data_IF_912470310959
#
_entry.id   IF_912470310959
#
_cell.length_a   1.000
_cell.length_b   1.000
_cell.length_c   1.000
_cell.angle_alpha   90.00
_cell.angle_beta   90.00
_cell.angle_gamma   90.00
#
_symmetry.space_group_name_H-M   'P 1'
#
loop_
_entity.id
_entity.type
_entity.pdbx_description
1 polymer ?
#
# COMPACT_ATOMS: atom_id res chain seq x y z
N UNK A 1 23.05 48.64 -14.01
CA UNK A 1 21.91 47.33 -13.93
C UNK A 1 22.61 46.08 -15.16
N UNK A 2 22.42 45.07 -14.72
CA UNK A 2 23.21 44.05 -15.55
C UNK A 2 22.47 43.41 -16.49
N UNK A 3 22.89 43.29 -17.82
CA UNK A 3 21.84 43.00 -19.06
C UNK A 3 22.94 41.32 -18.55
N UNK A 4 22.13 40.23 -18.15
CA UNK A 4 22.26 39.00 -18.28
C UNK A 4 21.91 38.22 -19.92
N UNK A 5 23.20 37.57 -20.39
CA UNK A 5 22.77 37.14 -21.68
C UNK A 5 21.65 36.17 -21.58
N UNK A 6 21.12 36.34 -22.56
CA UNK A 6 19.72 35.22 -23.12
C UNK A 6 20.09 34.22 -22.56
N UNK A 7 20.78 33.15 -23.01
CA UNK A 7 22.01 31.84 -22.83
C UNK A 7 21.71 31.95 -21.28
N UNK A 8 22.22 33.23 -20.30
CA UNK A 8 22.24 32.87 -19.17
C UNK A 8 21.26 32.37 -18.35
N UNK A 9 20.43 33.14 -18.85
CA UNK A 9 18.61 33.32 -18.51
C UNK A 9 17.84 31.72 -18.81
N UNK A 10 18.15 31.30 -20.00
CA UNK A 10 17.81 30.43 -20.26
C UNK A 10 18.48 28.99 -19.48
N UNK A 11 19.63 29.01 -19.32
CA UNK A 11 20.65 28.04 -18.14
C UNK A 11 19.82 28.23 -16.68
N UNK A 12 19.58 29.36 -16.44
CA UNK A 12 18.84 29.58 -15.06
C UNK A 12 17.74 29.04 -14.96
N UNK A 13 16.73 29.28 -15.92
CA UNK A 13 15.55 28.63 -16.10
C UNK A 13 15.44 27.64 -16.16
N UNK A 14 16.55 26.56 -17.37
CA UNK A 14 16.71 25.09 -17.30
C UNK A 14 17.38 24.52 -16.01
N UNK A 15 17.96 24.99 -14.88
CA UNK A 15 18.52 24.60 -13.45
C UNK A 15 17.16 24.53 -12.66
N UNK A 16 16.22 25.70 -12.53
CA UNK A 16 15.24 25.87 -12.05
C UNK A 16 14.51 24.84 -11.63
N UNK A 17 13.74 24.63 -13.35
CA UNK A 17 13.06 23.57 -13.99
C UNK A 17 12.89 22.23 -13.17
N UNK A 18 14.67 21.96 -13.28
CA UNK A 18 15.18 20.43 -13.02
C UNK A 18 14.85 19.74 -11.19
N UNK A 19 14.94 21.03 -10.27
CA UNK A 19 15.01 21.23 -8.94
C UNK A 19 12.97 20.52 -8.44
N UNK A 20 12.57 20.90 -9.90
CA UNK A 20 10.73 20.59 -9.06
C UNK A 20 10.72 19.20 -8.84
N UNK A 21 11.23 18.15 -9.57
CA UNK A 21 10.83 17.08 -9.78
C UNK A 21 11.49 15.70 -7.92
N UNK A 22 12.23 16.47 -7.61
CA UNK A 22 12.54 15.47 -6.61
C UNK A 22 12.06 15.55 -5.43
N UNK A 23 10.93 15.88 -5.01
CA UNK A 23 9.78 16.43 -3.99
C UNK A 23 8.64 15.52 -4.44
N UNK A 24 8.39 14.06 -5.28
CA UNK A 24 7.44 13.16 -4.88
C UNK A 24 8.18 12.45 -3.42
N UNK A 25 7.68 12.44 -2.29
CA UNK A 25 7.30 11.78 -1.20
C UNK A 25 7.75 9.90 -1.83
N UNK A 26 7.83 9.45 -1.18
CA UNK A 26 7.33 8.09 -1.60
C UNK A 26 6.60 7.43 -1.08
N UNK A 27 5.42 7.78 -1.16
CA UNK A 27 4.01 7.69 -0.89
C UNK A 27 3.88 5.90 -0.56
N UNK A 28 4.31 5.79 0.79
CA UNK A 28 4.14 3.94 1.45
C UNK A 28 2.86 3.17 0.26
N UNK A 29 2.69 2.09 0.11
CA UNK A 29 1.47 1.52 -0.84
C UNK A 29 0.14 2.02 0.14
N UNK A 30 -0.80 1.83 -1.04
CA UNK A 30 -2.04 2.48 -0.07
C UNK A 30 -2.69 1.47 0.22
N UNK A 31 -2.90 0.59 1.78
CA UNK A 31 -3.65 -0.48 2.06
C UNK A 31 -5.05 -0.41 2.05
N UNK A 32 -5.71 0.96 2.34
CA UNK A 32 -6.88 0.86 1.94
C UNK A 32 -7.36 1.02 0.31
N UNK A 33 -6.82 1.41 -0.65
CA UNK A 33 -7.19 0.88 -2.28
C UNK A 33 -6.44 -0.03 -2.54
N UNK A 34 -5.55 -0.90 -2.05
CA UNK A 34 -5.41 -2.51 -2.22
C UNK A 34 -6.55 -2.98 -1.24
N UNK A 35 -6.56 -2.52 -0.92
CA UNK A 35 -7.99 -4.05 -0.02
C UNK A 35 -9.28 -3.51 -0.82
N UNK A 36 -9.37 -2.86 -1.48
CA UNK A 36 -10.37 -2.72 -2.69
C UNK A 36 -10.10 -3.33 -3.91
N UNK A 37 -8.52 -3.20 -4.49
CA UNK A 37 -8.28 -3.58 -6.07
C UNK A 37 -8.32 -5.25 -5.76
N UNK A 38 -7.91 -5.79 -4.50
CA UNK A 38 -7.70 -7.54 -3.93
C UNK A 38 -8.71 -7.90 -3.51
N UNK A 39 -10.11 -6.89 -3.42
CA UNK A 39 -11.46 -7.32 -4.04
C UNK A 39 -11.57 -8.00 -2.68
N UNK A 40 -10.63 -7.81 -0.83
CA UNK A 40 -10.67 -8.48 0.08
C UNK A 40 -12.34 -8.33 0.48
N UNK A 41 -13.17 -7.52 0.75
CA UNK A 41 -14.90 -7.14 1.04
C UNK A 41 -15.55 -8.08 0.72
N UNK A 42 -14.93 -8.68 -0.96
CA UNK A 42 -16.08 -9.90 -1.37
C UNK A 42 -16.52 -11.17 -0.40
N UNK A 43 -15.13 -10.92 0.51
CA UNK A 43 -15.39 -12.52 1.84
C UNK A 43 -15.27 -11.85 2.86
N UNK A 44 -14.94 -10.75 3.34
CA UNK A 44 -14.88 -10.19 4.51
C UNK A 44 -15.46 -9.17 4.86
N UNK A 45 -16.49 -9.52 5.11
CA UNK A 45 -17.72 -8.50 5.93
C UNK A 45 -18.52 -9.41 7.20
N UNK A 46 -19.35 -8.81 8.08
CA UNK A 46 -20.56 -9.38 8.76
C UNK A 46 -21.22 -10.12 7.96
N UNK A 47 -21.22 -11.60 8.29
CA UNK A 47 -22.29 -12.53 7.92
C UNK A 47 -21.37 -13.03 6.92
N UNK A 48 -20.47 -12.90 5.78
CA UNK A 48 -19.85 -13.78 4.53
C UNK A 48 -18.71 -14.44 5.66
N UNK A 49 -18.40 -15.64 4.68
CA UNK A 49 -17.36 -16.13 4.84
C UNK A 49 -16.14 -16.26 5.21
N UNK A 50 -15.53 -15.12 4.84
CA UNK A 50 -14.39 -14.58 5.62
C UNK A 50 -14.45 -13.55 7.25
N UNK A 51 -15.19 -13.47 7.10
CA UNK A 51 -15.60 -13.29 8.91
C UNK A 51 -15.53 -11.58 8.90
N UNK A 52 -15.87 -10.67 9.72
CA UNK A 52 -15.45 -9.48 9.96
C UNK A 52 -14.08 -9.41 10.64
N UNK A 53 -13.28 -8.83 9.65
CA UNK A 53 -11.79 -8.57 9.95
C UNK A 53 -11.46 -7.76 11.24
N UNK A 54 -12.71 -6.88 11.91
CA UNK A 54 -13.05 -5.80 13.10
C UNK A 54 -12.31 -6.36 14.21
N UNK A 55 -12.79 -8.07 14.25
CA UNK A 55 -12.56 -9.16 15.05
C UNK A 55 -11.35 -9.75 15.16
N UNK A 56 -10.44 -9.30 14.00
CA UNK A 56 -9.38 -10.27 13.97
C UNK A 56 -8.13 -10.30 15.23
N UNK A 57 -7.65 -11.07 15.30
CA UNK A 57 -6.84 -11.05 16.63
C UNK A 57 -5.32 -11.59 16.12
N UNK A 58 -4.81 -11.39 14.64
CA UNK A 58 -3.39 -11.69 14.39
C UNK A 58 -2.66 -10.53 14.66
N UNK A 59 -1.24 -10.74 14.62
CA UNK A 59 -0.84 -9.01 14.82
C UNK A 59 -0.56 -9.00 13.48
N UNK A 60 0.85 -7.83 13.32
CA UNK A 60 1.24 -7.81 11.54
C UNK A 60 2.08 -8.79 11.20
N UNK A 61 2.78 -9.46 11.91
CA UNK A 61 3.62 -10.29 11.14
C UNK A 61 2.92 -11.62 10.27
N UNK A 62 1.70 -12.09 11.68
CA UNK A 62 1.06 -13.14 11.25
C UNK A 62 0.35 -12.76 10.08
N UNK A 63 -0.37 -11.59 10.04
CA UNK A 63 -1.58 -11.21 8.88
C UNK A 63 -0.80 -11.30 7.65
N UNK A 64 0.70 -10.35 7.51
CA UNK A 64 1.35 -10.82 6.02
C UNK A 64 1.79 -12.26 5.92
N UNK A 65 2.28 -12.93 7.00
CA UNK A 65 2.58 -14.05 6.60
C UNK A 65 1.33 -15.37 5.94
N UNK A 66 0.01 -14.84 6.68
CA UNK A 66 -1.27 -15.73 6.03
C UNK A 66 -1.66 -14.85 4.96
N UNK A 67 -1.51 -13.75 4.61
CA UNK A 67 -1.89 -13.58 3.37
C UNK A 67 -0.60 -14.13 2.35
N UNK A 68 0.35 -13.97 2.28
CA UNK A 68 1.27 -14.76 1.82
C UNK A 68 0.90 -16.15 1.59
N UNK A 69 1.27 -16.88 2.22
CA UNK A 69 0.55 -18.28 2.15
C UNK A 69 -0.86 -19.10 3.30
N UNK A 70 -1.83 -18.36 3.18
CA UNK A 70 -2.86 -18.90 3.98
C UNK A 70 -3.42 -20.73 4.37
N UNK A 71 -2.47 -21.53 3.51
CA UNK A 71 -2.66 -23.07 3.35
C UNK A 71 -1.56 -23.45 4.43
N UNK A 72 -0.75 -22.74 4.55
CA UNK A 72 0.84 -22.90 5.45
C UNK A 72 0.32 -22.57 6.51
N UNK A 73 -0.30 -22.00 6.90
CA UNK A 73 -1.00 -21.58 8.54
C UNK A 73 -2.13 -22.41 8.88
N UNK A 74 -3.13 -22.88 7.57
CA UNK A 74 -4.17 -23.25 7.59
C UNK A 74 -4.72 -24.41 6.37
N UNK A 75 -4.17 -25.52 6.77
CA UNK A 75 -5.01 -26.14 5.57
C UNK A 75 -6.31 -26.28 4.94
N UNK A 76 -6.81 -26.05 5.71
CA UNK A 76 -8.39 -25.57 5.91
C UNK A 76 -9.29 -24.15 5.19
N UNK A 77 -8.15 -23.75 5.15
CA UNK A 77 -8.80 -21.92 4.48
C UNK A 77 -8.92 -21.75 3.17
N UNK A 78 -10.12 -21.43 2.66
CA UNK A 78 -10.71 -21.02 0.94
C UNK A 78 -10.12 -19.75 0.80
N UNK A 79 -9.20 -18.84 1.67
CA UNK A 79 -8.69 -17.87 1.26
C UNK A 79 -7.53 -18.09 0.51
N UNK A 80 -7.48 -17.58 -0.90
CA UNK A 80 -6.36 -17.49 -2.19
C UNK A 80 -4.83 -16.64 -1.33
N UNK A 81 -4.13 -17.05 -1.59
CA UNK A 81 -2.53 -16.28 -1.50
C UNK A 81 -2.89 -15.07 -2.25
N UNK A 82 -2.39 -13.93 -1.41
CA UNK A 82 -2.50 -12.61 -1.93
C UNK A 82 -1.44 -12.00 -3.13
N UNK A 83 -1.58 -12.03 -4.17
CA UNK A 83 -0.47 -12.02 -5.14
C UNK A 83 -0.15 -10.08 -5.14
N UNK A 84 0.87 -10.06 -4.38
CA UNK A 84 1.55 -8.40 -4.01
C UNK A 84 2.92 -8.52 -3.31
N UNK A 85 3.38 -7.66 -3.53
CA UNK A 85 4.77 -7.32 -2.79
C UNK A 85 4.84 -7.28 -1.61
N UNK A 86 5.91 -7.47 -0.43
CA UNK A 86 6.26 -7.40 0.56
C UNK A 86 5.63 -5.83 0.89
N UNK A 87 5.68 -4.58 0.60
CA UNK A 87 5.66 -3.48 1.09
C UNK A 87 3.82 -3.59 1.03
N UNK A 88 3.22 -3.53 0.13
CA UNK A 88 2.07 -3.74 -0.34
C UNK A 88 1.24 -5.09 0.58
N UNK A 89 1.86 -5.92 0.78
CA UNK A 89 1.24 -7.03 2.06
C UNK A 89 1.18 -6.28 3.30
N UNK A 90 2.36 -5.79 3.55
CA UNK A 90 2.59 -5.07 4.70
C UNK A 90 1.59 -3.77 4.97
N UNK A 91 1.48 -2.77 4.50
CA UNK A 91 0.54 -1.83 3.59
C UNK A 91 -0.99 -2.66 3.78
N UNK A 92 -1.55 -3.31 3.43
CA UNK A 92 -2.62 -4.23 3.82
C UNK A 92 -2.97 -4.66 5.25
N UNK A 93 -1.92 -5.19 5.78
CA UNK A 93 -1.97 -5.52 7.31
C UNK A 93 -2.29 -4.14 8.16
N UNK A 94 -1.01 -3.03 7.56
CA UNK A 94 -1.81 -1.65 8.74
C UNK A 94 -3.22 -1.45 8.18
N UNK A 95 -3.80 -1.19 7.31
CA UNK A 95 -5.22 -1.25 7.29
C UNK A 95 -5.88 -2.30 7.61
N UNK A 96 -5.72 -3.56 7.52
CA UNK A 96 -7.02 -4.37 8.04
C UNK A 96 -6.86 -4.23 10.02
N UNK A 97 -5.19 -3.79 10.51
CA UNK A 97 -5.55 -3.80 11.87
C UNK A 97 -5.75 -2.18 12.08
N UNK A 98 -6.10 -1.19 11.47
CA UNK A 98 -6.82 0.04 12.05
C UNK A 98 -8.41 -0.21 11.82
N UNK A 99 -8.64 -1.55 11.33
CA UNK A 99 -10.45 -1.53 11.26
C UNK A 99 -10.70 -1.99 12.33
N UNK A 100 -10.16 -2.56 13.17
CA UNK A 100 -10.49 -2.88 14.57
C UNK A 100 -10.77 -2.22 15.34
N UNK A 101 -11.60 -2.64 16.70
CA UNK A 101 -12.49 -1.81 17.64
C UNK A 101 -11.61 -1.76 18.57
#
# INVERSE_FOLDING_TARGET
MILLKKEEVMKIILCLLAVAVAGSAFAGADGAALFKAKMCGACHAAGKKGGDLKDSKMDKASLVKFMKDPKSVNPKVTMPAVKATDEELNALADYVLSLRK
#
